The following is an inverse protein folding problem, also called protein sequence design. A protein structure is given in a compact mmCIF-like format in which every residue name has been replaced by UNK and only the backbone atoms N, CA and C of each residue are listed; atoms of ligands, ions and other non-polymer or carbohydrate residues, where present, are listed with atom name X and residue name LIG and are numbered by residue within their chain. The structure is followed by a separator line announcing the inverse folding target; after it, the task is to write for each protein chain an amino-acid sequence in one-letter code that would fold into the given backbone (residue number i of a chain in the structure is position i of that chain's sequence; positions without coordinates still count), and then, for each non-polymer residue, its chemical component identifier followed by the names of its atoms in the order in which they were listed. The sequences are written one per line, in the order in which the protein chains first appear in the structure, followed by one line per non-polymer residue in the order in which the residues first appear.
data_IF_383790104938
#
_entry.id   IF_383790104938
#
_cell.length_a   1.000
_cell.length_b   1.000
_cell.length_c   1.000
_cell.angle_alpha   90.00
_cell.angle_beta   90.00
_cell.angle_gamma   90.00
#
_symmetry.space_group_name_H-M   'P 1'
#
loop_
_entity.id
_entity.type
_entity.pdbx_description
1 polymer ?
#
# COMPACT_ATOMS: atom_id res chain seq x y z
N UNK A 1 19.90 -0.88 -2.76
CA UNK A 1 19.41 -1.91 -3.42
C UNK A 1 18.03 -3.10 -2.34
N UNK A 2 16.76 -3.51 -3.62
CA UNK A 2 15.61 -3.42 -2.82
C UNK A 2 15.70 -4.93 -2.30
N UNK A 3 15.16 -5.43 -1.48
CA UNK A 3 15.36 -6.80 -1.26
C UNK A 3 14.40 -7.45 -1.63
N UNK A 4 14.72 -8.65 -2.39
CA UNK A 4 13.75 -9.61 -3.34
C UNK A 4 13.71 -10.31 -2.10
N UNK A 5 12.21 -10.58 -1.89
CA UNK A 5 12.06 -11.96 -0.81
C UNK A 5 10.85 -12.71 -1.09
N UNK A 6 10.47 -13.46 -0.09
CA UNK A 6 9.28 -14.36 -0.28
C UNK A 6 7.54 -13.62 -0.66
N UNK A 7 7.48 -12.77 0.30
CA UNK A 7 6.71 -11.66 0.09
C UNK A 7 6.88 -10.33 -1.04
N UNK A 8 7.47 -10.14 -1.70
CA UNK A 8 7.84 -9.15 -2.49
C UNK A 8 6.81 -9.47 -3.84
N UNK A 9 6.24 -10.32 -4.47
CA UNK A 9 5.29 -10.44 -5.28
C UNK A 9 3.80 -9.97 -4.54
N UNK A 10 3.82 -10.24 -3.42
CA UNK A 10 2.42 -10.21 -3.07
C UNK A 10 2.43 -8.52 -2.35
N UNK A 11 3.26 -8.22 -1.69
CA UNK A 11 3.18 -6.50 -1.90
C UNK A 11 3.46 -5.79 -2.76
N UNK A 12 3.78 -6.30 -4.08
CA UNK A 12 4.08 -5.80 -5.54
C UNK A 12 2.69 -5.77 -6.22
N UNK A 13 1.87 -6.74 -6.09
CA UNK A 13 0.77 -6.95 -6.31
C UNK A 13 -0.17 -6.25 -5.64
N UNK A 14 -0.67 -6.26 -3.89
CA UNK A 14 -1.37 -4.77 -3.02
C UNK A 14 -1.17 -3.52 -3.47
N UNK A 15 0.38 -3.11 -3.75
CA UNK A 15 0.73 -1.79 -4.09
C UNK A 15 0.01 -1.65 -5.48
N UNK A 16 -0.08 -2.50 -6.44
CA UNK A 16 -0.50 -1.93 -7.90
C UNK A 16 -2.43 -2.09 -8.18
N UNK A 17 -2.80 -2.86 -7.08
CA UNK A 17 -3.79 -3.07 -6.74
C UNK A 17 -4.32 -1.87 -6.09
N UNK A 18 -4.15 -0.97 -5.35
CA UNK A 18 -4.17 0.38 -4.41
C UNK A 18 -4.12 1.60 -5.80
N UNK A 19 -2.78 1.08 -6.41
CA UNK A 19 -2.61 2.07 -7.70
C UNK A 19 -3.84 2.20 -8.54
N UNK A 20 -4.65 1.01 -8.87
CA UNK A 20 -5.20 0.62 -9.92
C UNK A 20 -6.52 1.64 -9.46
N UNK A 21 -6.77 1.90 -8.41
CA UNK A 21 -8.07 2.61 -7.62
C UNK A 21 -8.80 2.02 -6.93
N UNK A 22 -8.43 -0.11 -6.68
CA UNK A 22 -8.98 -0.54 -5.84
C UNK A 22 -9.37 -0.33 -4.27
N UNK A 23 -10.26 -0.35 -3.75
CA UNK A 23 -10.33 0.12 -2.56
C UNK A 23 -9.28 -1.07 -1.01
N UNK A 24 -8.95 -0.51 -0.80
CA UNK A 24 -8.07 -1.04 0.34
C UNK A 24 -8.74 -1.94 1.01
N UNK A 25 -9.92 -2.19 1.33
CA UNK A 25 -10.38 -3.37 2.57
C UNK A 25 -10.88 -4.13 1.76
N UNK A 26 -10.83 -4.10 0.17
CA UNK A 26 -10.94 -5.16 -0.41
C UNK A 26 -9.74 -6.36 -0.53
N UNK A 27 -8.31 -5.55 -0.43
CA UNK A 27 -7.12 -5.84 -0.63
C UNK A 27 -6.71 -6.08 0.56
N UNK A 28 -7.21 -5.83 2.25
CA UNK A 28 -7.24 -6.14 3.29
C UNK A 28 -7.37 -7.64 3.49
N UNK A 29 -9.21 -7.94 2.94
CA UNK A 29 -9.16 -8.59 2.70
C UNK A 29 -8.58 -9.70 2.54
N UNK A 30 -7.91 -9.55 0.84
CA UNK A 30 -7.61 -10.88 0.07
C UNK A 30 -6.31 -10.96 1.09
N UNK A 31 -5.77 -10.10 1.65
CA UNK A 31 -4.57 -10.39 2.62
C UNK A 31 -4.63 -11.04 3.53
N UNK A 32 -5.91 -11.04 4.10
CA UNK A 32 -6.45 -11.76 5.22
C UNK A 32 -5.57 -11.11 6.46
N UNK A 33 -5.30 -9.46 6.82
CA UNK A 33 -5.01 -8.26 7.23
C UNK A 33 -6.26 -7.56 8.14
N UNK A 34 -5.60 -7.64 9.77
CA UNK A 34 -6.09 -7.12 10.67
C UNK A 34 -6.72 -5.74 10.42
N UNK A 35 -6.05 -5.12 9.70
CA UNK A 35 -7.20 -3.73 9.49
C UNK A 35 -6.30 -2.89 8.19
N UNK A 36 -6.47 -2.14 7.77
CA UNK A 36 -6.57 -1.47 6.47
C UNK A 36 -5.06 -0.67 6.67
N UNK A 37 -4.81 -0.30 7.76
CA UNK A 37 -3.04 0.47 8.33
C UNK A 37 -2.16 -0.78 8.19
N UNK A 38 -2.37 -1.96 8.48
CA UNK A 38 -1.29 -3.41 8.36
C UNK A 38 -1.17 -3.52 6.44
N UNK A 39 -2.46 -3.15 5.48
CA UNK A 39 -2.21 -3.17 4.44
C UNK A 39 -1.72 -2.66 3.87
N UNK A 40 -2.02 -1.08 4.34
CA UNK A 40 -1.02 0.48 3.66
C UNK A 40 0.48 0.11 4.22
N UNK A 41 1.07 -0.35 5.16
CA UNK A 41 2.56 -0.52 5.62
C UNK A 41 2.97 -1.79 4.72
N UNK A 42 2.22 -2.46 4.66
CA UNK A 42 2.26 -3.54 4.05
C UNK A 42 3.01 -3.67 2.84
N UNK A 43 2.18 -2.98 1.92
CA UNK A 43 2.95 -2.61 0.36
C UNK A 43 3.20 -1.29 0.39
N UNK A 44 3.62 -0.66 1.61
CA UNK A 44 5.13 0.56 1.35
C UNK A 44 4.09 1.40 1.20
N UNK A 45 3.03 1.57 1.21
CA UNK A 45 2.49 3.19 1.57
C UNK A 45 2.44 3.81 3.06
N UNK A 46 3.90 4.25 3.17
CA UNK A 46 4.11 5.12 4.21
C UNK A 46 3.74 6.91 4.58
N UNK A 47 3.74 6.78 5.66
CA UNK A 47 3.33 8.39 6.11
C UNK A 47 3.66 9.33 4.82
N UNK A 48 4.89 9.72 4.64
CA UNK A 48 5.99 10.36 3.63
C UNK A 48 5.06 10.34 2.37
N UNK A 49 4.33 9.05 1.90
CA UNK A 49 3.57 9.59 0.17
C UNK A 49 2.34 9.94 0.63
N UNK A 50 1.81 10.44 2.07
CA UNK A 50 0.67 10.74 2.43
C UNK A 50 0.83 12.64 2.52
N UNK A 51 1.95 12.86 2.76
CA UNK A 51 2.70 14.15 2.86
C UNK A 51 3.30 14.63 1.98
N UNK A 52 3.34 13.87 1.01
CA UNK A 52 3.88 14.73 -0.22
C UNK A 52 2.96 14.38 -1.25
N UNK A 53 1.62 13.89 -1.08
CA UNK A 53 -0.03 13.92 -1.56
C UNK A 53 -0.75 15.39 -0.82
N UNK A 54 -0.61 15.36 0.15
CA UNK A 54 -0.81 16.43 0.74
C UNK A 54 0.29 17.89 0.51
N UNK A 55 1.18 17.78 0.12
CA UNK A 55 1.99 19.16 -0.09
C UNK A 55 1.57 18.98 -1.45
N UNK A 56 1.58 18.19 -2.47
CA UNK A 56 1.20 18.23 -4.12
C UNK A 56 -0.25 18.52 -4.29
N UNK A 57 -1.16 19.03 -3.06
CA UNK A 57 -2.59 19.93 -3.17
C UNK A 57 -2.82 21.13 -2.85
N UNK A 58 -1.35 21.66 -2.87
CA UNK A 58 -1.13 23.61 -2.57
C UNK A 58 -2.57 24.38 -2.04
N UNK A 59 -2.79 23.48 -0.71
CA UNK A 59 -4.30 24.34 -0.51
C UNK A 59 -3.86 25.22 0.56
#
# INVERSE_FOLDING_TARGET
KEKIGTHTLRKTFGYHAHKNGYDITLIQKLFNHSSPSVTLRYIGITQDKLDDVYMSLDL
#
